data_IF_548298414957
#
_entry.id   IF_548298414957
#
_cell.length_a   1.000
_cell.length_b   1.000
_cell.length_c   1.000
_cell.angle_alpha   90.00
_cell.angle_beta   90.00
_cell.angle_gamma   90.00
#
_symmetry.space_group_name_H-M   'P 1'
#
loop_
_entity.id
_entity.type
_entity.pdbx_description
1 polymer ?
#
# COMPACT_ATOMS: atom_id res chain seq x y z
N UNK A 1 -22.10 -13.45 -2.30
CA UNK A 1 -22.88 -12.20 -3.34
C UNK A 1 -22.19 -12.41 -4.72
N UNK A 2 -23.27 -11.99 -5.52
CA UNK A 2 -22.64 -12.16 -6.82
C UNK A 2 -22.32 -10.64 -7.21
N UNK A 3 -21.03 -10.60 -8.22
CA UNK A 3 -20.42 -9.64 -8.59
C UNK A 3 -21.85 -8.04 -8.84
N UNK A 4 -22.78 -8.76 -9.52
CA UNK A 4 -23.93 -8.02 -9.90
C UNK A 4 -24.71 -7.53 -8.93
N UNK A 5 -24.89 -8.17 -7.64
CA UNK A 5 -25.60 -7.69 -6.48
C UNK A 5 -24.79 -6.67 -5.99
N UNK A 6 -23.09 -6.53 -5.87
CA UNK A 6 -21.84 -5.83 -5.85
C UNK A 6 -22.39 -4.32 -6.26
N UNK A 7 -22.51 -4.55 -7.75
CA UNK A 7 -22.48 -3.55 -8.56
C UNK A 7 -23.93 -2.48 -8.28
N UNK A 8 -24.57 -3.21 -7.92
CA UNK A 8 -26.07 -2.79 -7.71
C UNK A 8 -25.67 -1.79 -6.50
N UNK A 9 -25.51 -2.71 -5.32
CA UNK A 9 -25.54 -1.91 -4.25
C UNK A 9 -24.61 -0.75 -4.11
N UNK A 10 -23.30 -0.97 -4.84
CA UNK A 10 -22.36 0.01 -4.62
C UNK A 10 -22.61 1.37 -5.55
N UNK A 11 -23.77 1.03 -6.55
CA UNK A 11 -23.00 1.76 -7.65
C UNK A 11 -22.07 2.09 -8.45
N UNK A 12 -20.79 1.49 -8.56
CA UNK A 12 -19.64 1.22 -8.91
C UNK A 12 -19.89 -0.07 -10.31
N UNK A 13 -20.39 0.48 -11.77
CA UNK A 13 -20.31 -0.16 -12.65
C UNK A 13 -19.37 -1.25 -13.11
N UNK A 14 -18.31 -1.14 -12.73
CA UNK A 14 -16.49 -1.59 -13.52
C UNK A 14 -16.28 -2.02 -12.12
N UNK A 15 -17.13 -2.99 -10.77
CA UNK A 15 -16.51 -3.40 -9.49
C UNK A 15 -15.87 -5.04 -10.61
N UNK A 16 -14.70 -5.33 -10.07
CA UNK A 16 -14.10 -6.20 -10.26
C UNK A 16 -13.46 -6.72 -9.08
N UNK A 17 -13.33 -7.92 -9.07
CA UNK A 17 -12.83 -8.37 -7.78
C UNK A 17 -11.36 -8.09 -7.18
N UNK A 18 -10.45 -7.95 -8.57
CA UNK A 18 -9.01 -7.90 -8.39
C UNK A 18 -8.93 -6.26 -7.84
N UNK A 19 -9.89 -5.61 -8.36
CA UNK A 19 -9.40 -4.04 -8.02
C UNK A 19 -9.83 -3.82 -6.23
N UNK A 20 -10.46 -5.03 -5.48
CA UNK A 20 -10.03 -5.23 -4.18
C UNK A 20 -8.83 -5.58 -3.52
N UNK A 21 -8.05 -5.94 -4.44
CA UNK A 21 -6.95 -6.37 -4.11
C UNK A 21 -5.66 -5.56 -4.40
N UNK A 22 -5.83 -4.82 -5.22
CA UNK A 22 -5.35 -3.42 -5.55
C UNK A 22 -5.19 -2.44 -4.52
N UNK A 23 -6.29 -1.90 -4.15
CA UNK A 23 -6.73 -1.12 -3.35
C UNK A 23 -6.38 -1.53 -1.73
N UNK A 24 -6.77 -2.94 -1.50
CA UNK A 24 -5.80 -3.55 -0.20
C UNK A 24 -4.17 -3.57 -0.12
N UNK A 25 -3.91 -4.10 -1.42
CA UNK A 25 -2.38 -3.97 -1.70
C UNK A 25 -1.53 -2.06 -1.51
N UNK A 26 -2.40 -1.16 -2.12
CA UNK A 26 -2.15 0.00 -1.95
C UNK A 26 -2.17 0.37 -0.21
N UNK A 27 -3.01 0.09 0.06
CA UNK A 27 -3.76 0.59 1.49
C UNK A 27 -2.16 0.01 2.67
N UNK A 28 -1.83 -1.49 2.41
CA UNK A 28 -1.27 -2.10 3.09
C UNK A 28 0.35 -1.09 2.93
N UNK A 29 0.73 -1.20 1.94
CA UNK A 29 2.28 0.00 1.43
C UNK A 29 1.94 1.28 1.62
N UNK A 30 1.35 2.26 2.11
CA UNK A 30 0.81 3.21 2.21
C UNK A 30 0.70 3.18 3.72
N UNK A 31 0.04 2.19 4.33
CA UNK A 31 0.16 2.25 5.62
C UNK A 31 0.67 1.54 6.79
N UNK A 32 0.66 0.25 6.48
CA UNK A 32 1.84 -1.03 7.10
C UNK A 32 2.85 -0.57 6.81
N UNK A 33 3.54 -0.24 6.09
CA UNK A 33 4.90 -0.04 5.53
C UNK A 33 5.62 0.84 6.61
N UNK A 34 6.71 0.11 7.42
CA UNK A 34 7.35 1.10 7.85
C UNK A 34 7.08 0.99 9.11
N UNK A 35 5.95 0.56 9.80
CA UNK A 35 5.06 0.55 11.51
C UNK A 35 5.28 -1.15 11.77
N UNK A 36 6.83 -1.90 11.57
CA UNK A 36 7.03 -2.76 11.62
C UNK A 36 6.75 -4.07 10.86
N UNK A 37 5.98 -3.64 9.59
CA UNK A 37 5.67 -4.15 8.64
C UNK A 37 6.96 -4.09 6.93
N UNK A 38 7.66 -5.30 6.83
CA UNK A 38 8.09 -5.03 5.55
C UNK A 38 7.86 -4.86 3.98
N UNK A 39 8.60 -4.43 3.00
CA UNK A 39 7.98 -4.63 2.11
C UNK A 39 7.84 -6.41 1.50
N UNK A 40 8.49 -6.41 2.47
CA UNK A 40 8.78 -8.54 1.91
C UNK A 40 7.59 -9.16 3.11
N UNK A 41 7.18 -8.42 3.76
CA UNK A 41 5.83 -9.00 4.48
C UNK A 41 5.16 -8.73 3.58
N UNK A 42 4.53 -7.89 2.75
CA UNK A 42 3.76 -7.33 1.71
C UNK A 42 3.59 -8.23 0.82
N UNK A 43 4.96 -8.52 0.14
CA UNK A 43 4.97 -8.95 -1.13
C UNK A 43 4.33 -10.58 -0.58
N UNK A 44 4.96 -11.31 0.70
CA UNK A 44 4.51 -12.57 0.98
C UNK A 44 2.58 -13.28 1.09
N UNK A 45 2.68 -11.70 1.55
CA UNK A 45 0.79 -11.30 1.45
C UNK A 45 0.08 -11.60 0.59
N UNK A 46 0.87 -10.58 -0.89
CA UNK A 46 0.06 -10.75 -2.06
C UNK A 46 0.48 -11.87 -2.77
N UNK A 47 1.47 -12.79 -2.69
CA UNK A 47 2.32 -14.07 -3.39
C UNK A 47 2.92 -13.38 -4.68
N UNK A 48 3.33 -11.96 -4.20
CA UNK A 48 4.50 -11.93 -5.11
C UNK A 48 5.90 -12.38 -5.54
N UNK A 49 6.08 -13.06 -6.43
CA UNK A 49 7.77 -13.67 -6.22
C UNK A 49 8.91 -12.63 -6.42
N UNK A 50 7.76 -11.56 -7.24
CA UNK A 50 8.87 -10.27 -8.20
C UNK A 50 8.76 -8.48 -7.32
N UNK A 51 9.64 -8.47 -6.64
CA UNK A 51 9.27 -6.99 -6.07
C UNK A 51 8.63 -6.17 -6.63
N UNK A 52 8.98 -5.89 -8.27
CA UNK A 52 8.66 -4.81 -8.93
C UNK A 52 6.87 -4.76 -8.75
N UNK A 53 6.38 -6.18 -8.91
CA UNK A 53 4.96 -6.06 -8.43
C UNK A 53 4.05 -5.30 -7.61
N UNK A 54 5.08 -5.40 -6.54
CA UNK A 54 4.70 -4.94 -5.04
C UNK A 54 5.05 -3.32 -5.10
N UNK A 55 5.63 -2.92 -5.75
CA UNK A 55 6.32 -1.88 -5.66
C UNK A 55 5.88 -0.72 -6.71
N UNK A 56 4.71 -1.41 -7.60
CA UNK A 56 3.84 -0.51 -7.93
C UNK A 56 2.88 0.45 -7.27
N UNK A 57 2.31 0.08 -5.95
CA UNK A 57 2.00 0.69 -5.42
C UNK A 57 2.73 1.43 -4.27
N UNK A 58 3.92 1.64 -4.15
CA UNK A 58 4.77 2.45 -3.50
C UNK A 58 4.65 4.07 -4.11
N UNK A 59 4.22 4.06 -5.42
CA UNK A 59 4.69 5.69 -6.04
C UNK A 59 3.70 6.53 -5.43
N UNK A 60 2.46 5.70 -5.25
CA UNK A 60 0.73 6.24 -4.87
C UNK A 60 0.79 7.19 -3.27
N UNK A 61 2.55 7.48 -2.92
CA UNK A 61 2.47 8.37 -1.68
C UNK A 61 4.20 9.19 -1.61
N UNK A 62 3.61 10.38 -2.45
CA UNK A 62 4.96 11.26 -2.30
C UNK A 62 4.81 11.79 -0.72
N UNK A 63 3.94 11.13 0.35
CA UNK A 63 4.16 12.61 1.27
C UNK A 63 5.14 11.19 2.12
N UNK A 64 5.22 10.16 2.33
CA UNK A 64 6.62 9.11 2.57
C UNK A 64 7.72 9.65 2.54
N UNK A 65 8.13 9.77 1.62
CA UNK A 65 9.48 10.62 1.25
C UNK A 65 9.90 11.87 2.14
N UNK A 66 8.33 12.50 2.70
CA UNK A 66 8.78 13.95 3.14
C UNK A 66 9.01 13.24 4.82
N UNK A 67 8.09 12.43 5.05
CA UNK A 67 8.21 12.00 6.62
C UNK A 67 9.80 11.15 6.71
N UNK A 68 9.94 10.49 5.74
CA UNK A 68 11.63 10.18 6.26
C UNK A 68 12.55 10.94 6.07
N UNK A 69 12.21 12.20 5.81
CA UNK A 69 13.50 13.03 5.59
C UNK A 69 13.03 13.41 6.97
N UNK A 70 11.93 14.09 7.39
CA UNK A 70 12.12 14.88 8.93
C UNK A 70 12.26 13.99 10.13
N UNK A 71 12.31 12.50 9.57
CA UNK A 71 12.72 11.26 11.01
C UNK A 71 14.41 11.85 10.45
N UNK A 72 15.15 11.67 9.75
CA UNK A 72 16.50 11.61 9.33
C UNK A 72 17.01 13.02 9.93
N UNK A 73 16.08 14.36 9.72
CA UNK A 73 16.79 15.48 10.21
C UNK A 73 16.40 15.46 11.96
N UNK A 74 15.42 14.78 12.60
CA UNK A 74 15.41 14.68 13.94
C UNK A 74 16.05 13.81 14.61
N UNK A 75 16.95 12.90 13.90
CA UNK A 75 17.87 11.72 14.43
C UNK A 75 19.26 12.83 14.59
N UNK A 76 19.10 13.68 13.42
CA UNK A 76 20.63 14.32 13.25
C UNK A 76 20.60 15.46 14.21
N UNK A 77 19.95 15.92 14.74
CA UNK A 77 19.48 16.74 15.75
C UNK A 77 19.54 16.65 17.03
N UNK A 78 19.96 15.08 17.47
CA UNK A 78 19.73 14.44 18.65
C UNK A 78 20.91 14.40 18.75
N UNK A 79 21.51 13.93 17.68
CA UNK A 79 23.32 13.30 18.12
C UNK A 79 24.17 14.62 18.46
N UNK A 80 23.43 16.09 18.37
CA UNK A 80 24.46 17.25 18.56
C UNK A 80 23.69 17.89 19.57
#
# INVERSE_FOLDING_TARGET
MSIRKIREYSGIRDFIFHNLQHTASTIMVSEALGKGVGLADVMKILGHSQVETTMRYLHADFGRMKVAMEVLEKMAKKKF
#
